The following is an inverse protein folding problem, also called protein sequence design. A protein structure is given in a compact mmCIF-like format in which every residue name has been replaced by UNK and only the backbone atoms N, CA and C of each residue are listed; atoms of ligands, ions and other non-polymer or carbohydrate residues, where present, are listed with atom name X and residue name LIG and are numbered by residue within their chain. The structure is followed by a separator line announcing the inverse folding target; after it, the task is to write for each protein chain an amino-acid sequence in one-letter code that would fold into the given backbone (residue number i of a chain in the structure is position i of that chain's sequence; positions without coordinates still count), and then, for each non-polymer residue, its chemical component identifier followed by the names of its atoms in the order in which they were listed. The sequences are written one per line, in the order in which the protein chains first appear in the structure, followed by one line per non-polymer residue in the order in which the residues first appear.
data_IF_724373931594
#
_entry.id   IF_724373931594
#
_cell.length_a   1.000
_cell.length_b   1.000
_cell.length_c   1.000
_cell.angle_alpha   90.00
_cell.angle_beta   90.00
_cell.angle_gamma   90.00
#
_symmetry.space_group_name_H-M   'P 1'
#
loop_
_entity.id
_entity.type
_entity.pdbx_description
1 polymer ?
#
# COMPACT_ATOMS: atom_id res chain seq x y z
N UNK A 1 15.55 5.23 -14.02
CA UNK A 1 14.69 6.66 -13.40
C UNK A 1 13.94 5.97 -12.20
N UNK A 2 14.43 6.67 -11.18
CA UNK A 2 13.74 7.30 -9.98
C UNK A 2 12.05 7.80 -10.24
N UNK A 3 11.33 7.41 -10.13
CA UNK A 3 9.82 7.64 -10.16
C UNK A 3 9.61 7.52 -9.12
N UNK A 4 8.71 8.96 -8.79
CA UNK A 4 8.04 9.36 -7.38
C UNK A 4 6.83 8.82 -7.44
N UNK A 5 6.05 8.17 -6.37
CA UNK A 5 4.75 7.51 -6.23
C UNK A 5 4.22 8.75 -6.09
N UNK A 6 2.63 8.40 -6.73
CA UNK A 6 1.79 9.06 -6.62
C UNK A 6 0.79 9.15 -5.74
N UNK A 7 0.64 10.24 -4.39
CA UNK A 7 0.16 9.56 -3.32
C UNK A 7 -1.61 9.76 -3.20
N UNK A 8 -2.30 9.80 -2.85
CA UNK A 8 -1.63 8.26 -1.39
C UNK A 8 -1.63 7.23 -1.94
N UNK A 9 -1.14 5.70 -1.03
CA UNK A 9 -0.66 4.46 -1.30
C UNK A 9 -0.50 3.89 -0.11
N UNK A 10 -0.72 2.87 -0.25
CA UNK A 10 -0.64 1.76 0.10
C UNK A 10 0.71 1.00 0.37
N UNK A 11 0.67 0.63 1.51
CA UNK A 11 2.48 -0.50 1.42
C UNK A 11 1.34 -1.81 2.24
N UNK A 12 1.50 -3.09 1.45
CA UNK A 12 1.38 -3.92 1.25
C UNK A 12 3.08 -4.71 2.31
N UNK A 13 2.65 -5.34 3.21
CA UNK A 13 3.61 -6.00 4.12
C UNK A 13 3.60 -7.39 3.34
N UNK A 14 5.16 -7.79 3.46
CA UNK A 14 5.09 -9.57 3.07
C UNK A 14 4.50 -10.88 4.02
N UNK A 15 3.92 -12.04 3.97
CA UNK A 15 3.25 -12.75 4.94
C UNK A 15 2.40 -12.58 5.73
N UNK A 16 1.76 -11.35 4.94
CA UNK A 16 0.39 -11.01 5.87
C UNK A 16 -0.06 -9.90 5.02
N UNK A 17 -1.88 -10.34 5.07
CA UNK A 17 -2.58 -9.51 4.51
C UNK A 17 -2.40 -7.91 4.81
N UNK A 18 -1.79 -7.89 5.99
CA UNK A 18 -1.88 -6.05 6.71
C UNK A 18 -1.36 -5.33 5.65
N UNK A 19 -2.34 -4.19 5.60
CA UNK A 19 -1.91 -3.11 4.64
C UNK A 19 -1.64 -1.82 5.80
N UNK A 20 -1.14 -0.97 4.74
CA UNK A 20 -0.73 0.43 6.19
C UNK A 20 -0.86 1.42 4.72
N UNK A 21 -1.74 2.39 4.77
CA UNK A 21 -2.30 3.30 4.69
C UNK A 21 -1.33 4.82 4.92
N UNK A 22 -0.80 5.22 3.17
CA UNK A 22 0.39 6.09 3.50
C UNK A 22 -0.01 7.34 2.78
N UNK A 23 -0.17 8.66 3.61
CA UNK A 23 -0.87 9.60 2.71
C UNK A 23 -0.08 10.43 1.89
N UNK A 24 1.54 10.37 2.29
CA UNK A 24 2.55 11.10 1.33
C UNK A 24 3.60 10.30 2.12
N UNK A 25 4.74 10.79 0.85
CA UNK A 25 5.87 10.50 1.37
C UNK A 25 7.16 11.09 2.85
N UNK A 26 6.54 12.03 3.31
CA UNK A 26 6.55 12.08 4.71
C UNK A 26 6.14 11.39 5.50
N UNK A 27 5.01 10.52 5.06
CA UNK A 27 4.60 9.53 6.23
C UNK A 27 5.28 8.62 6.25
N UNK A 28 5.69 7.75 5.06
CA UNK A 28 6.15 6.66 4.66
C UNK A 28 7.45 6.92 5.48
N UNK A 29 8.10 8.35 5.08
CA UNK A 29 9.52 8.58 6.10
C UNK A 29 9.25 8.42 7.65
N UNK A 30 8.26 8.56 7.96
CA UNK A 30 8.24 8.23 9.89
C UNK A 30 7.94 6.90 9.67
N UNK A 31 6.74 6.42 9.25
CA UNK A 31 6.42 4.66 9.47
C UNK A 31 7.73 3.86 9.41
N UNK A 32 8.86 4.35 8.16
CA UNK A 32 9.90 3.27 8.21
C UNK A 32 10.99 3.97 9.45
N UNK A 33 11.12 4.42 9.94
CA UNK A 33 11.66 4.67 11.00
C UNK A 33 11.77 3.90 12.30
N UNK A 34 10.05 3.57 12.67
CA UNK A 34 9.84 2.33 13.70
C UNK A 34 9.48 1.06 13.32
N UNK A 35 9.18 0.97 11.91
CA UNK A 35 8.63 -0.17 11.33
C UNK A 35 10.16 -1.02 10.56
N UNK A 36 9.94 -2.48 10.92
CA UNK A 36 11.25 -3.65 10.10
C UNK A 36 10.08 -3.50 8.80
N UNK A 37 11.25 -3.47 7.50
CA UNK A 37 10.57 -3.88 6.55
C UNK A 37 11.26 -5.19 5.84
N UNK A 38 10.61 -5.85 5.01
CA UNK A 38 11.09 -6.88 4.09
C UNK A 38 11.49 -6.47 3.03
N UNK A 39 12.27 -7.11 1.80
CA UNK A 39 12.58 -6.37 0.70
C UNK A 39 11.54 -6.77 -0.11
N UNK A 40 10.73 -7.78 0.25
CA UNK A 40 9.60 -8.40 -0.28
C UNK A 40 8.45 -7.45 -0.94
N UNK A 41 8.27 -6.63 0.49
CA UNK A 41 7.30 -5.43 0.96
C UNK A 41 7.12 -4.36 -0.69
N UNK A 42 5.96 -3.84 -0.77
CA UNK A 42 5.63 -3.40 -1.90
C UNK A 42 4.56 -1.92 -1.60
N UNK A 43 4.77 -0.98 -2.03
CA UNK A 43 4.16 -0.34 -1.85
C UNK A 43 2.93 -0.23 -3.30
N UNK A 44 2.20 0.02 -3.49
CA UNK A 44 1.47 0.62 -4.37
C UNK A 44 0.57 2.03 -4.45
N UNK A 45 0.88 2.88 -5.37
CA UNK A 45 0.50 4.22 -5.70
C UNK A 45 -0.72 4.00 -6.48
N UNK A 46 -1.27 5.46 -5.80
CA UNK A 46 -2.70 6.14 -6.50
C UNK A 46 -3.20 5.75 -7.94
N UNK A 47 -2.05 5.41 -8.56
CA UNK A 47 -2.21 4.65 -10.26
C UNK A 47 -1.38 3.38 -10.21
N UNK A 48 -1.59 3.07 -9.12
CA UNK A 48 -1.22 1.34 -9.30
C UNK A 48 0.18 0.50 -10.06
N UNK A 49 0.95 1.84 -9.61
CA UNK A 49 2.49 1.33 -9.87
C UNK A 49 2.97 1.02 -8.64
N UNK A 50 3.62 0.05 -9.20
CA UNK A 50 4.47 -0.72 -7.52
C UNK A 50 5.81 -0.44 -7.77
N UNK A 51 6.26 -0.30 -6.45
CA UNK A 51 7.49 0.37 -5.79
C UNK A 51 8.19 -0.86 -4.54
N UNK A 52 9.50 -1.22 -4.74
CA UNK A 52 10.23 -2.36 -3.84
C UNK A 52 10.86 -1.08 -2.87
N UNK A 53 11.21 -1.42 -1.34
CA UNK A 53 11.16 -0.58 -0.52
C UNK A 53 12.80 -1.38 -0.63
N UNK A 54 13.73 -0.39 -0.48
CA UNK A 54 15.11 -0.85 0.05
C UNK A 54 15.53 0.07 1.12
N UNK A 55 15.78 -0.40 1.92
CA UNK A 55 16.73 0.58 3.45
C UNK A 55 18.27 0.84 3.78
N UNK A 56 18.63 1.58 3.59
CA UNK A 56 20.11 1.62 3.46
C UNK A 56 20.34 2.72 4.37
N UNK A 57 21.13 2.50 5.05
CA UNK A 57 21.77 3.93 6.20
C UNK A 57 20.27 4.69 7.03
N UNK A 58 18.68 4.03 7.38
CA UNK A 58 17.72 4.52 7.82
C UNK A 58 17.22 5.51 6.90
N UNK A 59 17.84 5.58 5.52
CA UNK A 59 17.49 6.07 4.45
C UNK A 59 16.05 5.04 3.38
N UNK A 60 14.96 5.56 3.44
CA UNK A 60 14.50 4.63 2.16
C UNK A 60 14.69 5.18 1.16
N UNK A 61 14.77 4.28 0.25
CA UNK A 61 14.78 4.25 -1.44
C UNK A 61 13.69 3.46 -1.79
N UNK A 62 12.76 4.28 -2.68
CA UNK A 62 11.74 3.08 -3.79
C UNK A 62 12.45 3.02 -5.39
N UNK A 63 12.10 1.59 -5.38
CA UNK A 63 12.32 1.33 -6.80
C UNK A 63 11.33 0.82 -7.86
N UNK A 64 11.19 1.74 -8.18
CA UNK A 64 9.98 1.37 -9.27
C UNK A 64 10.10 -0.27 -9.73
N UNK A 65 9.05 -1.18 -9.89
CA UNK A 65 8.22 -2.81 -10.15
C UNK A 65 8.23 -2.65 -11.14
N UNK A 66 8.30 -3.77 -12.08
CA UNK A 66 7.49 -3.98 -13.11
C UNK A 66 6.13 -4.34 -13.07
N UNK A 67 5.50 -4.76 -12.00
CA UNK A 67 4.39 -5.27 -11.72
C UNK A 67 3.46 -3.96 -11.22
N UNK A 68 2.16 -4.01 -12.20
CA UNK A 68 1.19 -2.87 -11.89
C UNK A 68 0.24 -3.75 -11.11
N UNK A 69 -0.93 -2.54 -10.58
CA UNK A 69 -2.50 -2.94 -9.87
C UNK A 69 -3.02 -2.63 -10.35
N UNK A 70 -4.35 -3.36 -10.95
CA UNK A 70 -5.80 -2.64 -11.23
C UNK A 70 -6.52 -2.74 -10.32
N UNK A 71 -7.44 -1.82 -10.23
CA UNK A 71 -8.43 -1.31 -8.82
C UNK A 71 -9.26 -2.65 -8.70
N UNK A 72 -9.14 -3.74 -9.30
CA UNK A 72 -9.58 -4.94 -9.08
C UNK A 72 -8.79 -5.72 -8.23
N UNK A 73 -7.30 -5.85 -8.32
CA UNK A 73 -6.30 -6.26 -7.77
C UNK A 73 -5.97 -5.44 -6.39
N UNK A 74 -6.42 -4.19 -6.57
CA UNK A 74 -6.17 -3.40 -5.40
C UNK A 74 -7.58 -3.78 -3.88
N UNK A 75 -8.29 -3.63 -4.50
CA UNK A 75 -9.70 -3.84 -4.02
C UNK A 75 -9.54 -5.51 -3.41
N UNK A 76 -9.11 -6.60 -3.70
CA UNK A 76 -8.62 -7.45 -3.18
C UNK A 76 -8.01 -7.82 -2.31
N UNK A 77 -7.03 -6.96 -2.32
CA UNK A 77 -5.85 -6.87 -0.84
C UNK A 77 -6.20 -5.86 -0.31
N UNK A 78 -7.10 -4.51 -0.21
CA UNK A 78 -8.45 -4.05 0.76
C UNK A 78 -9.00 -5.57 1.41
N UNK A 79 -9.81 -6.35 0.76
CA UNK A 79 -10.61 -6.98 1.48
C UNK A 79 -9.94 -8.42 2.06
N UNK A 80 -9.09 -9.00 1.88
CA UNK A 80 -8.53 -9.71 2.38
C UNK A 80 -8.00 -9.19 4.02
N UNK A 81 -7.02 -7.55 3.61
CA UNK A 81 -6.98 -7.07 5.00
C UNK A 81 -8.41 -6.95 5.83
N UNK A 82 -9.22 -6.47 5.35
CA UNK A 82 -10.75 -6.14 6.14
C UNK A 82 -11.32 -7.70 6.78
N UNK A 83 -10.59 -8.28 6.05
CA UNK A 83 -11.84 -10.16 6.06
C UNK A 83 -10.55 -10.40 7.53
N UNK A 84 -9.45 -10.28 7.45
CA UNK A 84 -8.41 -10.64 8.78
C UNK A 84 -8.55 -9.66 9.63
N UNK A 85 -8.99 -8.53 9.98
CA UNK A 85 -8.83 -7.75 10.84
C UNK A 85 -10.64 -8.15 11.83
N UNK A 86 -11.38 -8.91 10.92
CA UNK A 86 -13.02 -9.61 11.41
C UNK A 86 -13.68 -8.44 11.16
N UNK A 87 -13.56 -7.15 10.96
CA UNK A 87 -14.14 -5.85 10.93
C UNK A 87 -15.43 -5.48 9.91
N UNK A 88 -15.01 -5.68 8.54
CA UNK A 88 -16.35 -5.65 7.88
C UNK A 88 -16.27 -6.59 6.96
N UNK A 89 -17.25 -7.17 6.33
CA UNK A 89 -17.72 -8.18 5.55
C UNK A 89 -17.31 -7.48 4.21
N UNK A 90 -16.36 -7.04 3.35
CA UNK A 90 -16.50 -6.51 2.54
C UNK A 90 -16.34 -6.95 0.99
N UNK A 91 -17.35 -8.62 1.11
CA UNK A 91 -17.18 -9.14 -0.13
C UNK A 91 -17.69 -8.84 -1.99
N UNK A 92 -18.62 -7.73 -1.43
CA UNK A 92 -18.86 -6.80 -2.29
C UNK A 92 -18.91 -5.50 -2.56
N UNK A 93 -17.60 -4.90 -2.35
CA UNK A 93 -17.16 -3.48 -2.53
C UNK A 93 -15.99 -3.80 -3.78
N UNK A 94 -16.67 -2.94 -4.99
CA UNK A 94 -15.82 -2.84 -5.81
C UNK A 94 -15.32 -1.57 -5.99
N UNK A 95 -14.27 -0.93 -6.33
CA UNK A 95 -13.99 0.44 -6.65
C UNK A 95 -13.31 0.75 -8.37
N UNK A 96 -13.67 1.49 -8.62
CA UNK A 96 -13.72 2.25 -10.06
C UNK A 96 -12.23 2.12 -10.24
N UNK A 97 -11.26 3.19 -9.08
CA UNK A 97 -10.07 3.14 -9.37
C UNK A 97 -9.12 2.66 -8.50
N UNK A 98 -7.34 3.04 -8.40
CA UNK A 98 -7.30 2.48 -7.73
C UNK A 98 -6.77 3.30 -6.64
N UNK A 99 -6.99 4.86 -7.14
CA UNK A 99 -7.43 5.97 -6.27
C UNK A 99 -8.03 5.80 -5.12
N UNK A 100 -9.43 5.57 -5.67
CA UNK A 100 -11.03 5.39 -4.88
C UNK A 100 -10.99 4.34 -4.07
N UNK A 101 -10.25 3.34 -4.20
CA UNK A 101 -9.55 1.89 -3.13
C UNK A 101 -8.87 2.01 -2.02
N UNK A 102 -7.89 3.16 -2.28
CA UNK A 102 -6.64 3.16 -1.55
C UNK A 102 -7.23 4.64 -0.55
N UNK A 103 -7.86 5.02 -1.10
CA UNK A 103 -8.37 6.17 -0.16
C UNK A 103 -9.52 5.66 0.62
N UNK A 104 -10.02 4.44 0.39
CA UNK A 104 -11.42 3.86 1.05
C UNK A 104 -10.86 3.38 2.12
N UNK A 105 -9.70 2.58 1.87
CA UNK A 105 -8.42 2.02 3.18
C UNK A 105 -8.43 3.36 4.41
N UNK A 106 -8.06 4.65 4.08
CA UNK A 106 -7.94 5.97 4.74
C UNK A 106 -9.44 6.28 5.91
N UNK A 107 -10.86 5.47 5.38
CA UNK A 107 -11.85 5.54 6.35
C UNK A 107 -12.27 4.41 7.32
N UNK A 108 -11.48 3.26 6.83
CA UNK A 108 -11.52 2.16 7.60
C UNK A 108 -10.95 2.12 8.80
N UNK A 109 -9.87 2.75 9.11
CA UNK A 109 -8.97 2.93 9.99
C UNK A 109 -9.84 3.54 10.98
N UNK A 110 -11.23 3.04 11.67
CA UNK A 110 -12.12 3.34 12.86
C UNK A 110 -11.66 2.53 14.09
#
# INVERSE_FOLDING_TARGET
MSSTPVWPAILKLEGDDELIFIASQSQLEGEVTDMIFSNEDILIDSEGASFLLSMENRQISLFRHTQRFNAAEVSGLIQAHEFCKAEVCLTKIHFPTVREAIAALALFKR
#
